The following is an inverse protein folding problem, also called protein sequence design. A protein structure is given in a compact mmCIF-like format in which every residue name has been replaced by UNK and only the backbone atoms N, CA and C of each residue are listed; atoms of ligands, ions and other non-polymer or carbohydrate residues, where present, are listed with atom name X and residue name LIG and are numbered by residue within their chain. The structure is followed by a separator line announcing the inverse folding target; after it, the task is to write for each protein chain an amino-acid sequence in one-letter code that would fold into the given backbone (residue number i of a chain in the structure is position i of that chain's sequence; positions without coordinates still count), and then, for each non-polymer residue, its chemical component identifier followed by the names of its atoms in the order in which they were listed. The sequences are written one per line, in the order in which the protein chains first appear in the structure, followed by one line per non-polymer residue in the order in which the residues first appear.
data_IF_107860272358
#
_entry.id   IF_107860272358
#
_cell.length_a   1.000
_cell.length_b   1.000
_cell.length_c   1.000
_cell.angle_alpha   90.00
_cell.angle_beta   90.00
_cell.angle_gamma   90.00
#
_symmetry.space_group_name_H-M   'P 1'
#
loop_
_entity.id
_entity.type
_entity.pdbx_description
1 polymer ?
#
# COMPACT_ATOMS: atom_id res chain seq x y z
N UNK A 1 24.97 3.21 31.89
CA UNK A 1 24.90 3.10 30.39
C UNK A 1 23.03 2.44 30.19
N UNK A 2 22.56 2.30 31.23
CA UNK A 2 20.90 1.75 30.75
C UNK A 2 19.89 2.81 30.87
N UNK A 3 20.44 3.99 32.09
CA UNK A 3 19.56 5.08 31.92
C UNK A 3 19.84 6.01 31.08
N UNK A 4 20.71 6.09 30.79
CA UNK A 4 21.15 7.18 28.96
C UNK A 4 20.30 7.08 27.96
N UNK A 5 20.09 5.20 27.22
CA UNK A 5 19.47 4.94 26.43
C UNK A 5 17.61 5.49 26.49
N UNK A 6 17.17 5.28 28.08
CA UNK A 6 16.56 5.59 28.57
C UNK A 6 15.19 7.50 27.93
N UNK A 7 17.06 8.29 28.30
CA UNK A 7 16.81 9.75 27.91
C UNK A 7 16.66 9.90 26.58
N UNK A 8 17.37 9.01 25.85
CA UNK A 8 17.29 9.06 24.10
C UNK A 8 15.83 8.58 23.85
N UNK A 9 15.36 7.81 24.42
CA UNK A 9 13.77 7.54 23.97
C UNK A 9 12.40 8.54 24.48
N UNK A 10 13.07 9.92 25.63
CA UNK A 10 12.00 10.56 25.81
C UNK A 10 12.41 11.69 25.02
N UNK A 11 13.36 12.11 24.40
CA UNK A 11 14.09 13.44 23.84
C UNK A 11 13.64 13.10 22.15
N UNK A 12 12.93 12.31 21.76
CA UNK A 12 12.42 11.62 20.31
C UNK A 12 11.23 11.76 20.18
N UNK A 13 10.25 12.35 20.58
CA UNK A 13 8.85 12.92 19.99
C UNK A 13 9.15 13.42 18.70
N UNK A 14 9.80 13.26 18.21
CA UNK A 14 9.52 13.74 17.03
C UNK A 14 8.06 13.48 16.27
N UNK A 15 7.23 14.20 15.76
CA UNK A 15 5.92 13.61 15.32
C UNK A 15 6.53 13.21 13.92
N UNK A 16 6.84 11.67 13.95
CA UNK A 16 6.87 10.62 13.19
C UNK A 16 5.18 10.52 12.68
N UNK A 17 5.01 11.25 11.61
CA UNK A 17 3.88 10.93 10.85
C UNK A 17 4.27 9.68 9.70
N UNK A 18 3.61 8.61 11.06
CA UNK A 18 4.31 7.50 10.06
C UNK A 18 2.96 7.13 8.83
N UNK A 19 3.63 6.62 7.93
CA UNK A 19 2.90 7.07 6.60
C UNK A 19 2.10 5.72 6.40
N UNK A 20 0.90 5.83 6.50
CA UNK A 20 -0.34 5.02 6.08
C UNK A 20 0.07 4.90 4.69
N UNK A 21 -0.19 3.50 4.25
CA UNK A 21 0.27 3.33 3.19
C UNK A 21 -1.40 2.94 2.28
N UNK A 22 -1.67 4.23 1.87
CA UNK A 22 -2.93 3.76 1.16
C UNK A 22 -2.58 4.91 -0.36
N UNK A 23 -2.60 3.48 -1.36
CA UNK A 23 -2.67 3.75 -2.33
C UNK A 23 -3.79 5.01 -2.99
N UNK A 24 -3.67 5.58 -4.17
CA UNK A 24 -4.41 6.13 -4.75
C UNK A 24 -5.40 5.02 -5.60
N UNK A 25 -6.51 5.12 -6.15
CA UNK A 25 -6.64 3.88 -6.79
C UNK A 25 -8.13 5.11 -8.49
N UNK A 26 -7.32 4.34 -9.42
CA UNK A 26 -8.09 5.16 -10.70
C UNK A 26 -8.49 3.54 -11.37
N UNK A 27 -10.06 3.64 -11.04
CA UNK A 27 -10.85 2.63 -12.35
C UNK A 27 -11.69 3.58 -13.11
N UNK A 28 -11.33 2.70 -14.61
CA UNK A 28 -11.85 3.26 -15.83
C UNK A 28 -12.90 2.29 -16.24
N UNK A 29 -14.23 2.29 -16.27
CA UNK A 29 -14.78 1.20 -17.22
C UNK A 29 -15.49 1.51 -18.45
N UNK A 30 -15.18 0.92 -19.55
CA UNK A 30 -15.61 1.04 -20.83
C UNK A 30 -17.02 0.77 -20.60
N UNK A 31 -17.63 2.02 -21.30
CA UNK A 31 -18.92 1.17 -21.13
C UNK A 31 -19.19 0.43 -22.28
N UNK A 32 -21.16 0.23 -23.01
CA UNK A 32 -21.44 -0.47 -24.19
C UNK A 32 -20.75 0.33 -25.48
N UNK A 33 -20.82 1.89 -25.54
CA UNK A 33 -20.21 2.31 -26.61
C UNK A 33 -18.83 2.27 -26.56
N UNK A 34 -18.10 1.81 -27.41
CA UNK A 34 -16.50 1.64 -27.22
C UNK A 34 -15.80 2.70 -27.33
N UNK A 35 -16.28 4.21 -27.09
CA UNK A 35 -15.56 5.38 -26.96
C UNK A 35 -15.88 5.92 -26.00
N UNK A 36 -16.68 5.83 -25.33
CA UNK A 36 -17.47 6.13 -23.99
C UNK A 36 -16.41 5.29 -22.79
N UNK A 37 -16.61 5.83 -21.77
CA UNK A 37 -15.42 4.96 -20.32
C UNK A 37 -16.60 6.08 -18.99
N UNK A 38 -16.26 5.48 -17.89
CA UNK A 38 -16.82 5.67 -17.28
C UNK A 38 -15.14 5.02 -15.94
N UNK A 39 -14.65 6.72 -15.22
CA UNK A 39 -13.51 6.68 -14.33
C UNK A 39 -13.76 7.21 -12.86
N UNK A 40 -13.56 6.46 -12.07
CA UNK A 40 -13.37 6.66 -10.63
C UNK A 40 -12.66 7.01 -10.12
N UNK A 41 -11.59 7.88 -9.52
CA UNK A 41 -10.95 8.32 -9.07
C UNK A 41 -10.89 8.06 -7.59
N UNK A 42 -10.24 7.47 -6.76
CA UNK A 42 -10.39 7.36 -5.71
C UNK A 42 -9.24 7.79 -4.45
N UNK A 43 -8.90 9.17 -3.80
CA UNK A 43 -7.87 9.67 -3.51
C UNK A 43 -7.80 9.99 -1.78
N UNK A 44 -6.71 9.46 -0.84
CA UNK A 44 -6.64 9.63 0.11
C UNK A 44 -6.78 10.95 0.63
N UNK A 45 -7.91 11.38 1.59
CA UNK A 45 -8.35 12.22 2.34
C UNK A 45 -7.34 12.71 3.09
N UNK A 46 -6.35 12.44 3.69
CA UNK A 46 -5.36 12.94 4.75
C UNK A 46 -3.61 13.09 4.16
N UNK A 47 -3.51 13.21 2.36
CA UNK A 47 -2.47 13.19 1.99
C UNK A 47 -2.58 14.96 1.89
N UNK A 48 -1.28 15.23 2.54
CA UNK A 48 -0.76 16.76 2.25
C UNK A 48 -0.33 16.95 1.23
N UNK A 49 -1.20 18.28 1.06
CA UNK A 49 -0.52 18.70 -0.52
C UNK A 49 -2.03 19.23 -1.57
N UNK A 50 -1.00 19.42 -2.62
CA UNK A 50 -2.32 19.71 -3.56
C UNK A 50 -2.87 18.36 -3.92
N UNK A 51 -4.29 18.54 -4.27
CA UNK A 51 -4.85 17.31 -4.72
C UNK A 51 -4.42 16.74 -5.77
N UNK A 52 -4.45 15.23 -5.67
CA UNK A 52 -3.92 15.10 -6.96
C UNK A 52 -5.09 14.55 -7.69
N UNK A 53 -4.84 14.74 -9.38
CA UNK A 53 -5.39 15.46 -10.78
C UNK A 53 -4.85 14.01 -11.72
N UNK A 54 -6.10 13.59 -12.39
CA UNK A 54 -5.50 12.48 -13.65
C UNK A 54 -5.65 13.16 -14.76
N UNK A 55 -5.30 13.62 -15.52
CA UNK A 55 -4.90 14.12 -16.97
C UNK A 55 -5.39 13.47 -17.89
N UNK A 56 -6.10 13.10 -18.71
CA UNK A 56 -6.68 12.12 -19.55
C UNK A 56 -6.33 12.59 -21.07
N UNK A 57 -6.09 11.65 -21.80
CA UNK A 57 -5.82 12.22 -23.47
C UNK A 57 -6.33 13.60 -23.88
N UNK A 58 -5.87 14.18 -24.52
CA UNK A 58 -6.70 14.95 -25.44
C UNK A 58 -7.89 14.86 -25.95
N UNK A 59 -7.78 13.61 -26.44
CA UNK A 59 -8.63 13.37 -27.92
C UNK A 59 -10.20 12.83 -26.91
N UNK A 60 -9.63 13.10 -25.06
CA UNK A 60 -11.22 12.73 -24.70
C UNK A 60 -11.71 13.63 -23.92
N UNK A 61 -12.67 14.18 -24.00
CA UNK A 61 -13.46 14.95 -23.48
C UNK A 61 -13.84 14.69 -22.05
N UNK A 62 -13.85 15.35 -21.04
CA UNK A 62 -14.37 14.81 -19.74
C UNK A 62 -14.96 16.06 -19.32
N UNK A 63 -16.42 15.44 -18.22
CA UNK A 63 -17.13 15.83 -17.30
C UNK A 63 -17.15 14.91 -15.82
N UNK A 64 -16.52 16.17 -14.95
CA UNK A 64 -16.39 15.51 -13.27
C UNK A 64 -17.72 15.81 -13.17
N UNK A 65 -18.35 14.88 -12.27
CA UNK A 65 -19.60 14.57 -11.16
C UNK A 65 -19.30 15.06 -9.65
N UNK A 66 -19.65 15.07 -8.99
CA UNK A 66 -20.21 15.61 -7.50
C UNK A 66 -18.55 14.43 -7.07
N UNK A 67 -18.31 15.17 -6.00
CA UNK A 67 -17.11 14.70 -5.21
C UNK A 67 -17.47 13.85 -4.01
N UNK A 68 -17.41 12.97 -3.64
CA UNK A 68 -17.89 12.65 -2.12
C UNK A 68 -16.90 11.41 -1.56
N UNK A 69 -17.57 11.22 -0.89
CA UNK A 69 -16.67 11.30 1.01
C UNK A 69 -16.58 9.12 0.90
N UNK A 70 -15.70 8.08 0.55
CA UNK A 70 -15.88 6.88 1.43
C UNK A 70 -15.31 6.46 2.26
N UNK A 71 -14.89 6.18 3.37
CA UNK A 71 -14.25 5.42 4.04
C UNK A 71 -13.24 6.90 4.15
N UNK A 72 -11.81 6.05 4.10
CA UNK A 72 -10.38 6.96 3.94
C UNK A 72 -10.25 7.89 2.67
N UNK A 73 -11.18 7.92 1.21
CA UNK A 73 -11.05 8.37 -0.03
C UNK A 73 -12.03 9.47 -0.14
N UNK A 74 -11.62 10.67 -1.05
CA UNK A 74 -12.37 11.81 -1.97
C UNK A 74 -12.61 10.52 -3.07
N UNK A 75 -13.69 10.28 -3.48
CA UNK A 75 -13.88 9.57 -5.02
C UNK A 75 -14.67 10.93 -5.57
N UNK A 76 -14.22 10.47 -6.79
CA UNK A 76 -14.56 11.29 -8.17
C UNK A 76 -15.15 10.84 -9.13
N UNK A 77 -16.46 10.64 -9.62
CA UNK A 77 -16.48 10.30 -10.71
C UNK A 77 -16.55 10.94 -12.18
N UNK A 78 -16.02 10.63 -13.23
CA UNK A 78 -15.84 11.13 -14.14
C UNK A 78 -15.64 10.71 -15.43
N UNK A 79 -16.99 11.23 -16.25
CA UNK A 79 -17.52 10.75 -17.89
C UNK A 79 -16.36 10.71 -18.94
N UNK A 80 -15.78 9.97 -19.59
CA UNK A 80 -14.96 10.41 -20.51
C UNK A 80 -16.16 9.72 -21.94
N UNK A 81 -15.55 10.99 -22.79
CA UNK A 81 -16.12 10.56 -24.58
C UNK A 81 -14.84 10.94 -24.94
N UNK A 82 -14.37 10.07 -26.14
CA UNK A 82 -13.13 9.71 -26.61
C UNK A 82 -13.40 10.05 -28.10
N UNK A 83 -12.21 10.11 -28.51
CA UNK A 83 -12.48 10.21 -30.37
C UNK A 83 -11.92 9.32 -30.59
N UNK A 84 -11.29 8.38 -30.05
CA UNK A 84 -10.35 6.76 -30.27
C UNK A 84 -10.19 6.37 -28.95
N UNK A 85 -10.60 4.94 -28.96
CA UNK A 85 -10.13 3.88 -27.70
C UNK A 85 -9.08 4.87 -27.17
N UNK A 86 -9.36 3.90 -25.99
CA UNK A 86 -7.77 4.61 -24.58
C UNK A 86 -7.08 3.72 -25.22
N UNK A 87 -7.13 2.46 -25.78
CA UNK A 87 -5.55 1.87 -25.94
C UNK A 87 -4.75 2.27 -26.53
N UNK A 88 -3.03 2.63 -26.55
CA UNK A 88 -2.11 3.08 -27.19
C UNK A 88 -1.95 4.88 -26.96
N UNK A 89 -3.00 4.88 -25.84
CA UNK A 89 -2.87 6.30 -24.86
C UNK A 89 -1.82 6.28 -23.76
N UNK A 90 -2.08 7.51 -23.26
CA UNK A 90 -1.34 7.57 -21.98
C UNK A 90 -2.44 8.05 -21.25
N UNK A 91 -2.10 7.84 -19.77
CA UNK A 91 -3.08 8.99 -18.56
C UNK A 91 -1.45 9.34 -17.69
N UNK A 92 -1.55 10.54 -17.02
CA UNK A 92 -1.10 11.08 -16.62
C UNK A 92 -1.38 11.75 -14.90
N UNK A 93 -0.71 11.28 -13.91
CA UNK A 93 -1.17 12.21 -12.46
C UNK A 93 -0.33 12.58 -12.48
N UNK A 94 -1.10 14.41 -11.94
CA UNK A 94 -0.49 15.21 -11.73
C UNK A 94 -0.35 15.86 -10.11
N UNK A 95 0.27 16.55 -9.44
CA UNK A 95 -0.30 16.43 -7.89
C UNK A 95 0.16 14.83 -7.24
N UNK A 96 0.22 13.98 -7.48
CA UNK A 96 0.49 12.69 -6.83
C UNK A 96 1.66 13.31 -5.00
N UNK A 97 1.30 12.57 -4.30
CA UNK A 97 2.04 12.90 -2.97
C UNK A 97 3.17 12.00 -3.20
N UNK A 98 4.44 11.83 -2.80
CA UNK A 98 5.85 10.94 -2.37
C UNK A 98 5.62 9.78 -1.78
N UNK A 99 4.38 9.78 -1.06
CA UNK A 99 3.77 8.86 -0.19
C UNK A 99 2.77 8.13 -0.55
N UNK A 100 2.31 8.34 -2.07
CA UNK A 100 1.18 7.87 -2.78
C UNK A 100 1.41 7.44 -3.77
N UNK A 101 1.55 6.16 -4.13
CA UNK A 101 1.06 5.30 -5.55
C UNK A 101 0.28 5.08 -5.71
N UNK A 102 -0.45 5.81 -7.14
CA UNK A 102 -1.89 5.17 -7.65
C UNK A 102 -1.70 4.26 -8.87
N UNK A 103 -2.78 3.25 -8.24
CA UNK A 103 -2.90 2.06 -9.29
C UNK A 103 -4.27 2.32 -10.09
N UNK A 104 -3.56 2.09 -11.24
CA UNK A 104 -4.73 2.74 -12.29
C UNK A 104 -5.45 1.11 -13.33
N UNK A 105 -6.75 1.10 -13.12
CA UNK A 105 -7.02 0.14 -13.79
C UNK A 105 -8.39 0.17 -14.70
N UNK A 106 -8.24 -0.16 -15.83
CA UNK A 106 -8.87 0.18 -16.98
C UNK A 106 -9.51 -1.23 -17.36
N UNK A 107 -11.03 -1.36 -17.55
CA UNK A 107 -11.51 -2.72 -17.91
C UNK A 107 -12.14 -1.95 -19.12
N UNK A 108 -11.87 -2.64 -19.91
CA UNK A 108 -12.54 -2.53 -21.93
C UNK A 108 -13.34 -3.90 -21.87
N UNK A 109 -13.90 -4.05 -22.67
CA UNK A 109 -15.35 -4.87 -23.34
C UNK A 109 -14.22 -6.44 -23.59
N UNK A 110 -13.51 -6.25 -24.00
CA UNK A 110 -12.51 -7.27 -24.18
C UNK A 110 -11.55 -7.98 -23.21
N UNK A 111 -10.70 -7.00 -22.45
CA UNK A 111 -9.65 -6.99 -21.75
C UNK A 111 -9.56 -6.05 -20.47
N UNK A 112 -8.75 -6.41 -19.51
CA UNK A 112 -8.54 -5.90 -17.96
C UNK A 112 -7.08 -5.31 -18.42
N UNK A 113 -6.34 -3.94 -18.43
CA UNK A 113 -5.29 -3.83 -17.89
C UNK A 113 -5.03 -2.48 -16.74
N UNK A 114 -4.05 -2.98 -16.18
CA UNK A 114 -3.31 -2.77 -14.48
C UNK A 114 -2.05 -2.15 -15.05
N UNK A 115 -1.92 -0.75 -14.48
CA UNK A 115 -0.72 -0.31 -14.57
C UNK A 115 -0.17 0.83 -12.41
N UNK A 116 0.71 0.99 -12.77
CA UNK A 116 1.02 1.69 -11.32
C UNK A 116 1.95 2.90 -11.45
N UNK A 117 1.61 4.18 -11.25
CA UNK A 117 2.21 5.10 -11.37
C UNK A 117 2.28 5.72 -9.47
N UNK A 118 3.27 6.72 -10.06
CA UNK A 118 4.13 7.35 -8.90
C UNK A 118 4.55 9.06 -8.72
N UNK A 119 5.70 9.24 -8.13
CA UNK A 119 6.34 10.95 -8.36
C UNK A 119 7.19 10.58 -9.18
N UNK A 120 7.76 9.91 -9.31
CA UNK A 120 9.24 9.81 -10.13
C UNK A 120 9.22 9.43 -11.85
N UNK A 121 7.42 8.36 -11.81
CA UNK A 121 6.66 8.14 -12.79
C UNK A 121 5.41 7.87 -13.16
N UNK A 122 4.85 9.32 -13.22
CA UNK A 122 3.48 9.86 -13.11
C UNK A 122 2.97 9.31 -14.36
N UNK A 123 3.22 8.94 -15.65
CA UNK A 123 2.77 9.04 -16.51
C UNK A 123 2.75 6.85 -17.11
N UNK A 124 1.24 6.96 -17.11
CA UNK A 124 1.36 5.12 -17.66
C UNK A 124 0.43 5.64 -18.80
N UNK A 125 1.19 4.36 -19.91
CA UNK A 125 1.76 4.19 -21.02
C UNK A 125 0.01 3.04 -21.47
N UNK A 126 -0.83 3.08 -21.85
CA UNK A 126 -1.43 2.36 -22.36
C UNK A 126 -1.16 1.51 -23.28
N UNK A 127 -1.09 -0.23 -23.44
CA UNK A 127 -0.71 -0.55 -24.40
C UNK A 127 -1.88 -0.97 -25.52
N UNK A 128 -1.40 -0.88 -27.23
CA UNK A 128 -2.36 -1.65 -27.61
C UNK A 128 -2.85 -2.75 -27.64
N UNK A 129 -1.98 -3.52 -27.11
CA UNK A 129 -2.44 -4.81 -26.31
C UNK A 129 -2.00 -5.83 -25.24
N UNK A 130 -2.75 -5.72 -24.04
CA UNK A 130 -3.52 -5.97 -22.90
C UNK A 130 -2.57 -7.68 -22.85
N UNK A 131 -1.47 -7.85 -22.60
CA UNK A 131 -1.22 -9.09 -21.59
C UNK A 131 -1.47 -9.16 -20.29
N UNK A 132 -2.43 -9.13 -19.97
CA UNK A 132 -2.82 -9.78 -18.16
C UNK A 132 -1.54 -10.41 -17.53
N UNK A 133 -0.89 -9.13 -16.74
CA UNK A 133 0.12 -9.84 -16.08
C UNK A 133 -0.38 -8.84 -14.50
N UNK A 134 -0.76 -9.39 -13.30
CA UNK A 134 -0.77 -8.99 -12.36
C UNK A 134 0.70 -8.62 -11.64
N UNK A 135 0.92 -8.19 -12.46
CA UNK A 135 2.65 -7.59 -12.11
C UNK A 135 2.60 -6.25 -11.09
N UNK A 136 1.54 -5.75 -11.47
CA UNK A 136 1.29 -4.06 -10.49
C UNK A 136 0.99 -4.39 -9.14
N UNK A 137 0.31 -4.99 -8.93
CA UNK A 137 0.10 -5.89 -7.36
C UNK A 137 1.62 -6.28 -6.64
N UNK A 138 2.34 -7.04 -7.36
CA UNK A 138 3.46 -7.36 -7.05
C UNK A 138 4.20 -6.66 -6.53
N UNK A 139 4.26 -5.66 -7.88
CA UNK A 139 5.42 -4.31 -7.59
C UNK A 139 4.82 -3.41 -6.61
N UNK A 140 3.40 -3.37 -6.36
CA UNK A 140 2.92 -2.87 -5.01
C UNK A 140 3.08 -3.05 -3.66
N UNK A 141 3.17 -4.56 -4.06
CA UNK A 141 3.34 -5.05 -2.73
C UNK A 141 4.81 -5.12 -2.44
N UNK A 142 6.16 -5.36 -3.37
CA UNK A 142 7.63 -5.34 -3.23
C UNK A 142 7.89 -3.62 -2.37
N UNK A 143 7.09 -3.01 -3.00
CA UNK A 143 6.99 -1.38 -2.80
C UNK A 143 6.86 -1.24 -1.28
N UNK A 144 6.05 -1.41 -1.30
CA UNK A 144 4.75 -1.71 0.13
C UNK A 144 6.09 -2.33 1.61
N UNK A 145 6.80 -3.14 1.16
CA UNK A 145 7.96 -4.03 1.72
C UNK A 145 9.04 -3.18 2.22
N UNK A 146 9.60 -2.48 1.20
CA UNK A 146 10.73 -1.85 1.26
C UNK A 146 10.62 -0.56 2.00
N UNK A 147 9.33 0.25 1.44
CA UNK A 147 9.36 1.56 2.33
C UNK A 147 8.53 1.76 3.35
N UNK A 148 8.41 0.09 3.81
CA UNK A 148 8.14 0.07 5.33
C UNK A 148 9.34 -0.33 6.09
N UNK A 149 9.78 0.86 6.83
CA UNK A 149 11.36 0.43 7.46
C UNK A 149 10.97 -0.40 9.12
N UNK A 150 9.67 -0.28 9.03
CA UNK A 150 8.86 -1.06 10.15
C UNK A 150 9.41 -2.69 10.07
N UNK A 151 8.94 -2.64 8.67
CA UNK A 151 8.79 -4.03 7.97
C UNK A 151 10.01 -4.96 8.03
N UNK A 152 11.07 -4.33 7.50
CA UNK A 152 12.56 -4.05 7.25
C UNK A 152 13.16 -4.01 8.46
N UNK A 153 12.83 -3.38 9.42
CA UNK A 153 13.83 -3.99 11.00
C UNK A 153 12.99 -4.65 11.45
N UNK A 154 11.60 -5.34 11.54
CA UNK A 154 11.09 -6.60 12.08
C UNK A 154 11.96 -7.93 11.08
N UNK A 155 12.17 -8.19 10.05
CA UNK A 155 12.54 -9.00 9.20
C UNK A 155 14.00 -9.26 9.91
N UNK A 156 14.96 -7.91 10.07
CA UNK A 156 15.81 -8.49 10.16
C UNK A 156 16.21 -8.73 11.84
N UNK A 157 15.75 -8.25 12.44
CA UNK A 157 15.30 -8.63 14.20
C UNK A 157 14.60 -10.28 14.25
N UNK A 158 14.20 -10.25 13.46
CA UNK A 158 13.24 -12.16 13.42
C UNK A 158 14.24 -12.87 12.42
N UNK A 159 15.30 -12.35 12.06
CA UNK A 159 16.31 -13.16 11.51
C UNK A 159 17.40 -13.18 11.95
N UNK A 160 17.87 -12.77 13.25
CA UNK A 160 18.61 -12.41 13.94
C UNK A 160 17.83 -13.68 14.98
N UNK A 161 17.01 -13.61 15.36
CA UNK A 161 16.38 -14.37 16.89
C UNK A 161 15.98 -15.78 16.15
N UNK A 162 16.33 -16.34 14.82
CA UNK A 162 16.07 -17.60 14.35
C UNK A 162 17.10 -18.35 14.03
N UNK A 163 16.85 -19.50 14.49
CA UNK A 163 18.26 -20.72 13.64
C UNK A 163 17.75 -21.32 12.68
N UNK A 164 18.22 -21.80 11.59
CA UNK A 164 17.96 -22.80 11.08
C UNK A 164 17.20 -22.34 9.87
N UNK A 165 17.00 -22.88 8.71
CA UNK A 165 16.76 -22.60 7.31
C UNK A 165 14.97 -23.20 7.28
N UNK A 166 14.72 -24.31 7.70
CA UNK A 166 13.20 -24.48 8.07
C UNK A 166 12.23 -23.54 8.62
N UNK A 167 13.37 -23.26 10.17
CA UNK A 167 12.57 -22.14 10.72
C UNK A 167 12.15 -20.86 10.39
N UNK A 168 12.94 -20.60 10.11
CA UNK A 168 12.76 -19.19 8.78
C UNK A 168 11.67 -19.51 7.70
N UNK A 169 11.80 -20.32 6.98
CA UNK A 169 10.68 -20.38 6.15
C UNK A 169 9.11 -20.84 7.32
N UNK A 170 9.32 -21.43 8.18
CA UNK A 170 7.94 -21.44 8.52
C UNK A 170 7.72 -20.43 9.03
N UNK A 171 8.49 -19.42 9.89
CA UNK A 171 8.23 -18.26 10.84
C UNK A 171 8.12 -17.10 9.51
N UNK A 172 8.62 -16.95 8.48
CA UNK A 172 8.28 -16.24 7.02
C UNK A 172 6.32 -16.73 6.91
N UNK A 173 6.80 -17.44 6.20
CA UNK A 173 4.87 -18.19 5.96
C UNK A 173 4.45 -17.79 7.07
N UNK A 174 3.94 -18.40 8.18
CA UNK A 174 3.35 -17.89 9.78
C UNK A 174 3.25 -16.49 9.85
N UNK A 175 3.94 -15.39 9.20
CA UNK A 175 3.67 -14.16 9.51
C UNK A 175 3.17 -13.71 8.29
N UNK A 176 3.38 -14.23 6.89
CA UNK A 176 3.00 -13.62 6.01
C UNK A 176 1.25 -13.63 5.85
N UNK A 177 0.97 -14.86 5.91
CA UNK A 177 -0.42 -15.38 6.46
C UNK A 177 -1.01 -15.05 7.50
N UNK A 178 -0.49 -14.51 8.52
CA UNK A 178 -1.50 -13.89 9.38
C UNK A 178 -1.79 -12.40 9.04
N UNK A 179 -0.49 -11.37 8.44
CA UNK A 179 -0.63 -10.53 7.78
C UNK A 179 -1.57 -10.34 6.76
N UNK A 180 -1.73 -11.15 5.69
CA UNK A 180 -2.83 -11.17 4.56
C UNK A 180 -3.85 -11.49 5.04
N UNK A 181 -4.39 -12.11 6.25
CA UNK A 181 -5.64 -12.23 6.94
C UNK A 181 -6.09 -10.96 7.80
N UNK A 182 -5.21 -10.99 8.26
CA UNK A 182 -6.06 -8.80 8.90
C UNK A 182 -5.93 -7.80 7.87
N UNK A 183 -5.11 -7.72 7.39
CA UNK A 183 -4.67 -6.68 6.01
C UNK A 183 -5.82 -6.95 4.97
N UNK A 184 -6.83 -8.48 4.50
CA UNK A 184 -7.94 -8.23 3.94
C UNK A 184 -8.77 -7.78 4.86
N UNK A 185 -8.94 -8.37 5.79
CA UNK A 185 -10.44 -7.93 6.85
C UNK A 185 -10.30 -6.18 7.18
N UNK A 186 -9.22 -5.56 6.76
CA UNK A 186 -9.05 -3.99 7.10
C UNK A 186 -9.51 -3.62 5.40
N UNK A 187 -9.01 -4.22 4.97
CA UNK A 187 -9.69 -3.97 3.63
C UNK A 187 -10.84 -3.72 3.04
N UNK A 188 -11.21 -5.06 3.61
CA UNK A 188 -13.00 -5.10 3.70
C UNK A 188 -13.81 -4.32 4.36
N UNK A 189 -13.25 -3.49 5.18
CA UNK A 189 -13.30 -2.16 6.23
C UNK A 189 -14.47 -3.60 7.03
N UNK A 190 -14.17 -4.50 7.89
CA UNK A 190 -14.55 -5.62 8.43
C UNK A 190 -14.08 -5.48 10.21
N UNK A 191 -12.47 -4.59 10.02
CA UNK A 191 -11.94 -4.52 11.59
C UNK A 191 -11.36 -2.67 10.78
N UNK A 192 -11.96 -1.79 11.70
CA UNK A 192 -11.54 -0.25 11.96
C UNK A 192 -10.78 0.10 13.15
N UNK A 193 -9.66 -0.36 13.33
CA UNK A 193 -8.30 0.90 14.37
C UNK A 193 -7.74 2.04 13.99
N UNK A 194 -7.90 2.74 15.83
CA UNK A 194 -7.06 4.01 15.38
C UNK A 194 -5.75 3.37 14.80
N UNK A 195 -5.37 4.06 13.83
CA UNK A 195 -3.77 3.83 13.29
C UNK A 195 -2.88 3.97 13.97
N UNK A 196 -2.52 5.15 14.59
CA UNK A 196 -1.43 5.30 15.87
C UNK A 196 -1.37 4.58 16.77
N UNK A 197 -2.66 3.85 17.26
CA UNK A 197 -2.55 2.59 18.04
C UNK A 197 -1.92 1.35 17.78
N UNK A 198 -2.34 1.11 16.67
CA UNK A 198 -1.43 -0.15 15.76
C UNK A 198 0.03 0.14 15.09
N UNK A 199 0.53 1.64 14.87
CA UNK A 199 1.63 2.00 14.46
C UNK A 199 2.23 1.88 16.31
N UNK A 200 1.73 2.10 17.13
CA UNK A 200 2.89 1.82 18.72
C UNK A 200 3.02 0.42 18.83
N UNK A 201 2.04 -0.25 18.47
CA UNK A 201 2.20 -1.81 19.02
C UNK A 201 3.08 -2.43 18.07
N UNK A 202 3.11 -2.18 16.81
CA UNK A 202 4.11 -2.43 15.53
C UNK A 202 5.67 -2.15 16.33
N UNK A 203 5.67 -0.95 16.56
CA UNK A 203 6.82 -0.33 16.90
C UNK A 203 7.11 -1.22 18.31
N UNK A 204 6.19 -1.33 19.57
CA UNK A 204 6.57 -2.42 20.41
C UNK A 204 7.13 -3.88 20.20
N UNK A 205 6.44 -4.63 18.81
CA UNK A 205 6.94 -5.79 18.60
C UNK A 205 8.33 -5.61 18.16
N UNK A 206 9.09 -4.81 17.21
CA UNK A 206 10.50 -4.43 17.22
C UNK A 206 11.49 -4.72 18.52
N UNK A 207 10.57 -3.28 19.20
CA UNK A 207 11.66 -2.93 20.80
C UNK A 207 11.51 -4.81 21.30
N UNK A 208 10.23 -5.57 21.31
CA UNK A 208 10.29 -6.92 21.62
C UNK A 208 11.56 -7.92 21.22
N UNK A 209 11.46 -8.09 19.78
CA UNK A 209 12.62 -8.42 18.96
C UNK A 209 13.93 -8.06 19.57
N UNK A 210 14.22 -6.65 19.32
CA UNK A 210 15.44 -5.90 19.85
C UNK A 210 16.10 -6.51 20.94
N UNK A 211 15.04 -6.66 22.10
CA UNK A 211 15.47 -6.87 23.60
C UNK A 211 15.52 -8.84 23.56
N UNK A 212 15.21 -9.13 22.41
CA UNK A 212 15.54 -10.91 22.97
C UNK A 212 16.68 -11.19 22.48
N UNK A 213 16.99 -10.41 21.21
CA UNK A 213 18.54 -10.41 20.68
C UNK A 213 19.43 -10.07 21.56
N UNK A 214 19.30 -9.22 22.54
CA UNK A 214 20.15 -8.86 23.62
C UNK A 214 20.58 -9.44 24.43
N UNK A 215 19.51 -10.62 25.14
CA UNK A 215 19.68 -11.61 25.74
C UNK A 215 20.10 -12.64 25.88
N UNK A 216 20.72 -13.12 25.04
CA UNK A 216 21.75 -14.08 24.65
C UNK A 216 20.88 -15.82 24.67
N UNK A 217 19.53 -15.62 24.77
CA UNK A 217 19.05 -16.60 25.47
C UNK A 217 19.06 -17.69 23.63
N UNK A 218 18.98 -19.09 24.46
CA UNK A 218 19.01 -20.07 23.37
C UNK A 218 17.70 -19.88 22.43
N UNK A 219 17.59 -19.86 21.18
CA UNK A 219 16.76 -19.80 19.97
C UNK A 219 15.39 -19.77 20.24
N UNK A 220 14.50 -19.03 19.96
CA UNK A 220 13.13 -18.81 20.38
C UNK A 220 12.79 -20.16 20.17
N UNK A 221 12.00 -20.97 21.14
CA UNK A 221 11.37 -22.40 21.17
C UNK A 221 10.61 -22.40 19.72
N UNK A 222 9.69 -21.75 19.46
CA UNK A 222 8.18 -21.59 18.93
C UNK A 222 8.45 -20.20 17.92
N UNK A 223 9.73 -19.85 17.13
CA UNK A 223 9.31 -18.56 16.56
C UNK A 223 7.95 -18.25 15.77
N UNK A 224 8.08 -19.09 14.88
CA UNK A 224 6.61 -19.17 13.92
C UNK A 224 5.21 -18.94 14.31
N UNK A 225 5.16 -19.28 16.25
CA UNK A 225 3.91 -18.65 16.55
C UNK A 225 4.01 -17.28 16.87
N UNK A 226 4.76 -16.67 17.38
CA UNK A 226 4.90 -15.40 18.09
C UNK A 226 4.98 -14.66 16.22
N UNK A 227 5.78 -14.81 15.45
CA UNK A 227 5.88 -14.56 14.50
C UNK A 227 4.19 -13.84 13.35
N UNK A 228 3.31 -15.21 13.37
CA UNK A 228 1.91 -15.58 13.32
C UNK A 228 1.95 -13.96 14.57
N UNK A 229 1.52 -14.45 15.41
CA UNK A 229 0.95 -13.03 16.50
C UNK A 229 1.39 -11.66 15.60
N UNK A 230 2.63 -11.36 15.33
CA UNK A 230 3.19 -10.45 14.94
C UNK A 230 2.26 -9.73 13.91
N UNK A 231 1.93 -11.13 12.79
CA UNK A 231 2.09 -10.68 11.42
C UNK A 231 0.12 -10.25 11.60
N UNK A 232 -0.55 -10.87 12.77
CA UNK A 232 -1.86 -10.02 12.87
C UNK A 232 -1.58 -8.68 13.07
N UNK A 233 -0.84 -8.07 13.66
CA UNK A 233 -0.53 -7.24 14.61
C UNK A 233 -0.08 -5.60 12.82
N UNK A 234 0.89 -6.19 12.31
CA UNK A 234 1.24 -5.62 11.00
C UNK A 234 0.09 -5.69 10.00
N UNK A 235 -0.63 -6.58 9.83
CA UNK A 235 -1.45 -6.52 8.66
C UNK A 235 -2.83 -5.68 9.02
N UNK A 236 -3.02 -4.68 10.49
CA UNK A 236 -3.81 -3.93 10.91
C UNK A 236 -3.72 -2.35 10.33
N UNK A 237 -1.80 -2.65 10.25
CA UNK A 237 -1.25 -0.78 9.83
C UNK A 237 -1.16 -0.53 8.48
#
# INVERSE_FOLDING_TARGET
MKRLLFALFFLGSLDINSHEFNPAHLVIKQLSDDLTYEAVWMYPYKNIGRRAEVIFPDKCSTESNDLFYQGKYINEIISLDCLTTLKGSSIEIINLSVLTDALITINFNDDTFQGLVNVQNNILNIPLESNYYPSSYLQLGFSHLFDGLDHILFIFGLLFCISGFINIIKTITAFTIAHSITLGLTVFELISLPQGTIEALIALTIVYLATEINQNKDSIKTPWIMAFGFGLLHGLG
#
